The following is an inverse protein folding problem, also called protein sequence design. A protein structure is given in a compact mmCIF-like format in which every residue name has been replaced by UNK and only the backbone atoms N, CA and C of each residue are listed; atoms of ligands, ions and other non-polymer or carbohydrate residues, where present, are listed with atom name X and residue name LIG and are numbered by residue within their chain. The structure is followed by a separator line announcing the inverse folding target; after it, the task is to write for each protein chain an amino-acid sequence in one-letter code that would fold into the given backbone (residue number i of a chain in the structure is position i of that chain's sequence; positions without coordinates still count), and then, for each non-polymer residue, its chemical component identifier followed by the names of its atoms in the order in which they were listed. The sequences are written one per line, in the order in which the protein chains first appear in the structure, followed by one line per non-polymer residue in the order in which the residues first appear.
data_IF_186172571771
#
_entry.id   IF_186172571771
#
_cell.length_a   1.000
_cell.length_b   1.000
_cell.length_c   1.000
_cell.angle_alpha   90.00
_cell.angle_beta   90.00
_cell.angle_gamma   90.00
#
_symmetry.space_group_name_H-M   'P 1'
#
loop_
_entity.id
_entity.type
_entity.pdbx_description
1 polymer ?
#
# COMPACT_ATOMS: atom_id res chain seq x y z
N UNK A 1 -19.98 -13.95 -8.99
CA UNK A 1 -20.24 -12.12 -8.82
C UNK A 1 -20.39 -11.72 -7.17
N UNK A 2 -19.96 -10.83 -6.51
CA UNK A 2 -20.08 -10.75 -4.81
C UNK A 2 -21.67 -10.19 -5.21
N UNK A 3 -21.99 -10.39 -3.84
CA UNK A 3 -23.39 -9.83 -3.63
C UNK A 3 -23.48 -8.33 -3.48
N UNK A 4 -25.00 -7.60 -3.46
CA UNK A 4 -24.55 -6.17 -2.96
C UNK A 4 -24.73 -6.12 -1.84
N UNK A 5 -25.29 -6.78 -1.08
CA UNK A 5 -25.46 -7.60 0.77
C UNK A 5 -23.57 -7.29 0.84
N UNK A 6 -22.78 -8.66 0.44
CA UNK A 6 -21.34 -7.87 0.34
C UNK A 6 -20.37 -6.83 0.05
N UNK A 7 -20.83 -6.55 -0.74
CA UNK A 7 -20.52 -5.05 -1.29
C UNK A 7 -20.36 -3.71 -0.13
N UNK A 8 -22.09 -3.85 -0.08
CA UNK A 8 -22.20 -2.45 0.94
C UNK A 8 -21.43 -3.14 2.34
N UNK A 9 -21.37 -4.46 3.13
CA UNK A 9 -20.51 -4.74 4.42
C UNK A 9 -19.64 -4.21 4.00
N UNK A 10 -18.38 -4.85 3.01
CA UNK A 10 -17.29 -4.36 2.92
C UNK A 10 -17.23 -3.01 2.84
N UNK A 11 -18.04 -1.90 2.12
CA UNK A 11 -17.91 -0.47 2.50
C UNK A 11 -17.80 -0.33 3.90
N UNK A 12 -18.74 -0.54 4.85
CA UNK A 12 -18.69 -0.51 6.15
C UNK A 12 -18.14 -0.81 6.74
N UNK A 13 -17.02 -1.96 6.56
CA UNK A 13 -15.16 -2.08 6.84
C UNK A 13 -14.16 -0.93 6.69
N UNK A 14 -14.27 -0.60 5.40
CA UNK A 14 -13.73 0.39 5.17
C UNK A 14 -13.85 1.72 5.94
N UNK A 15 -15.30 1.97 6.26
CA UNK A 15 -15.28 2.99 6.70
C UNK A 15 -14.76 3.21 7.82
N UNK A 16 -15.55 1.83 8.58
CA UNK A 16 -15.43 1.60 10.29
C UNK A 16 -13.65 1.28 10.57
N UNK A 17 -12.55 0.96 9.47
CA UNK A 17 -11.31 0.44 9.64
C UNK A 17 -10.50 1.36 9.33
N UNK A 18 -10.45 1.93 7.89
CA UNK A 18 -9.90 3.01 7.44
C UNK A 18 -10.50 4.35 7.20
N UNK A 19 -11.54 4.67 7.86
CA UNK A 19 -12.31 6.17 7.89
C UNK A 19 -12.30 6.53 6.39
N UNK A 20 -12.31 5.71 5.13
CA UNK A 20 -12.21 6.06 3.77
C UNK A 20 -13.55 5.18 2.84
N UNK A 21 -13.52 5.76 1.68
CA UNK A 21 -14.59 4.66 0.87
C UNK A 21 -13.69 3.02 1.03
N UNK A 22 -14.23 2.58 -0.49
CA UNK A 22 -13.37 1.22 -0.68
C UNK A 22 -12.69 1.97 -1.87
N UNK A 23 -11.03 1.01 -2.02
CA UNK A 23 -11.23 1.13 -3.15
C UNK A 23 -11.72 0.04 -4.08
N UNK A 24 -11.87 0.31 -5.50
CA UNK A 24 -13.08 -0.69 -6.23
C UNK A 24 -12.47 -1.72 -6.25
N UNK A 25 -11.21 -1.80 -6.87
CA UNK A 25 -10.48 -3.68 -7.12
C UNK A 25 -10.41 -3.99 -5.47
N UNK A 26 -10.26 -3.52 -4.58
CA UNK A 26 -9.99 -3.96 -2.81
C UNK A 26 -11.51 -4.69 -2.72
N UNK A 27 -12.60 -3.63 -2.69
CA UNK A 27 -13.84 -3.74 -2.71
C UNK A 27 -14.17 -5.12 -2.86
N UNK A 28 -14.51 -5.18 -4.12
CA UNK A 28 -14.69 -6.99 -5.22
C UNK A 28 -14.04 -7.88 -4.55
N UNK A 29 -12.49 -7.96 -4.22
CA UNK A 29 -12.00 -8.88 -3.78
C UNK A 29 -12.61 -9.08 -2.29
N UNK A 30 -12.62 -8.50 -1.53
CA UNK A 30 -13.08 -8.39 -0.03
C UNK A 30 -14.82 -9.08 -0.06
N UNK A 31 -15.28 -8.60 -1.17
CA UNK A 31 -17.23 -9.19 -1.03
C UNK A 31 -16.98 -10.51 -1.85
N UNK A 32 -16.15 -11.03 -2.31
CA UNK A 32 -15.89 -11.90 -2.89
C UNK A 32 -15.53 -13.33 -1.82
N UNK A 33 -14.70 -12.58 -1.02
CA UNK A 33 -14.30 -13.37 0.52
C UNK A 33 -15.41 -13.40 0.91
N UNK A 34 -16.23 -12.46 1.45
CA UNK A 34 -17.49 -12.43 2.47
C UNK A 34 -18.19 -13.86 2.02
N UNK A 35 -18.70 -13.49 0.45
CA UNK A 35 -19.19 -14.75 -0.03
C UNK A 35 -19.15 -15.98 0.21
N UNK A 36 -18.19 -16.21 0.08
CA UNK A 36 -16.83 -17.60 0.42
C UNK A 36 -16.73 -18.19 1.53
N UNK A 37 -16.21 -17.53 2.52
CA UNK A 37 -15.77 -17.81 3.86
C UNK A 37 -16.52 -17.38 5.05
N UNK A 38 -18.09 -17.33 4.40
CA UNK A 38 -19.06 -17.38 5.60
C UNK A 38 -19.24 -16.32 6.42
N UNK A 39 -19.00 -14.89 6.07
CA UNK A 39 -19.59 -13.52 5.82
C UNK A 39 -18.25 -12.78 7.09
N UNK A 40 -19.22 -11.97 7.95
CA UNK A 40 -18.61 -10.71 8.02
C UNK A 40 -17.61 -10.86 9.30
N UNK A 41 -17.49 -12.04 9.98
CA UNK A 41 -16.66 -12.27 11.39
C UNK A 41 -15.03 -13.07 10.59
N UNK A 42 -15.24 -13.28 9.50
CA UNK A 42 -13.94 -13.78 8.60
C UNK A 42 -13.28 -12.65 7.83
N UNK A 43 -13.62 -11.71 7.87
CA UNK A 43 -12.97 -10.53 6.96
C UNK A 43 -12.90 -9.61 7.94
N UNK A 44 -13.50 -9.43 8.95
CA UNK A 44 -13.43 -8.33 9.92
C UNK A 44 -11.72 -8.41 10.62
N UNK A 45 -11.76 -9.33 11.07
CA UNK A 45 -10.03 -9.90 11.67
C UNK A 45 -9.24 -9.18 11.01
N UNK A 46 -9.38 -9.40 9.58
CA UNK A 46 -8.24 -9.12 8.67
C UNK A 46 -7.82 -7.31 8.22
N UNK A 47 -9.42 -6.57 8.03
CA UNK A 47 -9.12 -5.51 8.57
C UNK A 47 -8.63 -4.68 9.74
N UNK A 48 -8.77 -5.46 10.75
CA UNK A 48 -8.80 -4.64 11.81
C UNK A 48 -6.88 -4.92 12.15
N UNK A 49 -6.59 -6.11 11.74
CA UNK A 49 -4.97 -6.52 12.02
C UNK A 49 -4.22 -5.41 10.24
N UNK A 50 -4.62 -5.12 9.92
CA UNK A 50 -3.81 -4.24 8.49
C UNK A 50 -3.03 -3.12 9.14
N UNK A 51 -2.11 -3.11 8.41
CA UNK A 51 -1.38 -2.01 8.69
C UNK A 51 -2.10 -0.40 9.14
N UNK A 52 -3.04 -0.28 8.09
CA UNK A 52 -3.53 1.01 8.10
C UNK A 52 -4.52 1.20 9.25
N UNK A 53 -5.26 -0.13 9.96
CA UNK A 53 -6.24 0.56 10.90
C UNK A 53 -5.13 0.16 12.60
N UNK A 54 -3.75 -0.57 12.72
CA UNK A 54 -2.60 -0.42 13.19
C UNK A 54 -2.33 0.76 13.91
N UNK A 55 -2.09 1.68 12.18
CA UNK A 55 -1.91 3.00 12.22
C UNK A 55 -2.58 3.83 12.77
N UNK A 56 -4.22 3.90 12.77
CA UNK A 56 -5.11 4.61 13.38
C UNK A 56 -5.50 4.17 14.49
N UNK A 57 -5.50 3.21 14.82
CA UNK A 57 -6.16 2.99 16.45
C UNK A 57 -5.00 2.44 17.09
N UNK A 58 -4.31 1.39 16.20
CA UNK A 58 -3.58 0.35 17.25
C UNK A 58 -2.29 0.58 18.31
N UNK A 59 -2.39 2.00 18.36
CA UNK A 59 -0.98 2.41 19.36
C UNK A 59 -1.75 3.27 20.66
N UNK A 60 -3.14 2.92 20.44
CA UNK A 60 -3.84 4.04 21.87
C UNK A 60 -4.91 3.03 22.66
N UNK A 61 -4.79 3.85 23.73
CA UNK A 61 -5.61 3.35 24.65
C UNK A 61 -7.03 2.81 24.43
N UNK A 62 -7.56 1.58 24.81
CA UNK A 62 -9.27 1.30 24.56
C UNK A 62 -9.98 2.40 24.62
N UNK A 63 -9.66 2.93 24.98
CA UNK A 63 -11.13 4.17 25.36
C UNK A 63 -11.07 5.17 24.32
N UNK A 64 -9.53 5.66 23.97
CA UNK A 64 -9.24 6.35 23.17
C UNK A 64 -9.81 5.74 21.69
N UNK A 65 -9.12 4.57 21.47
CA UNK A 65 -9.68 4.23 20.08
C UNK A 65 -11.01 3.79 19.60
N UNK A 66 -11.58 3.54 20.71
CA UNK A 66 -13.12 3.77 20.52
C UNK A 66 -13.86 4.97 20.37
N UNK A 67 -13.44 6.40 21.28
CA UNK A 67 -13.60 7.71 21.09
C UNK A 67 -13.14 7.75 19.36
N UNK A 68 -11.92 7.08 19.35
CA UNK A 68 -11.69 7.65 17.44
C UNK A 68 -12.54 6.77 16.41
N UNK A 69 -12.93 5.89 16.93
CA UNK A 69 -14.38 5.46 16.35
C UNK A 69 -15.52 6.05 15.79
N UNK A 70 -15.74 6.39 17.16
CA UNK A 70 -17.00 7.87 16.90
C UNK A 70 -16.77 8.76 16.26
N UNK A 71 -15.66 9.26 16.67
CA UNK A 71 -14.88 10.76 16.01
C UNK A 71 -15.12 10.50 13.98
N UNK A 72 -14.42 9.44 13.94
CA UNK A 72 -14.78 9.09 12.77
C UNK A 72 -16.21 8.86 11.72
N UNK A 73 -16.77 8.15 12.49
CA UNK A 73 -18.30 7.22 12.07
C UNK A 73 -19.45 8.68 12.28
N UNK A 74 -19.23 9.12 13.47
CA UNK A 74 -20.36 10.16 13.56
C UNK A 74 -19.57 11.28 14.11
N UNK A 75 -18.83 11.71 13.81
CA UNK A 75 -18.46 13.21 14.01
C UNK A 75 -18.50 13.60 15.81
N UNK A 76 -18.04 12.87 15.96
CA UNK A 76 -18.83 13.36 17.67
C UNK A 76 -18.14 12.71 18.52
N UNK A 77 -17.61 12.67 19.74
CA UNK A 77 -17.25 12.05 20.84
C UNK A 77 -18.16 10.95 21.34
N UNK A 78 -17.38 9.75 21.96
CA UNK A 78 -18.25 8.82 22.48
C UNK A 78 -18.62 8.95 23.68
N UNK A 79 -20.16 8.72 24.24
CA UNK A 79 -20.54 9.01 25.73
C UNK A 79 -19.86 8.41 26.56
N UNK A 80 -19.81 8.77 27.94
CA UNK A 80 -19.34 7.85 29.33
C UNK A 80 -19.91 6.17 29.03
N UNK A 81 -21.09 6.37 28.93
CA UNK A 81 -22.38 4.97 28.56
C UNK A 81 -21.85 4.54 27.53
N UNK A 82 -21.81 5.28 26.64
CA UNK A 82 -21.21 4.19 24.95
C UNK A 82 -19.98 3.33 25.06
N UNK A 83 -19.16 4.58 25.59
CA UNK A 83 -17.75 4.20 26.21
C UNK A 83 -17.37 3.01 26.97
N UNK A 84 -18.50 2.94 28.08
CA UNK A 84 -18.09 2.36 29.42
C UNK A 84 -18.74 0.47 28.58
N UNK A 85 -19.58 0.76 27.61
CA UNK A 85 -19.91 -0.62 27.15
C UNK A 85 -19.26 -1.23 26.50
N UNK A 86 -18.66 -0.87 25.74
CA UNK A 86 -17.83 -1.42 24.39
C UNK A 86 -16.37 -1.55 25.75
N UNK A 87 -16.18 -1.23 26.17
CA UNK A 87 -15.06 -1.32 27.42
C UNK A 87 -15.50 -3.07 27.77
N UNK A 88 -16.41 -2.54 28.36
CA UNK A 88 -17.05 -3.94 29.48
C UNK A 88 -17.15 -5.12 28.43
N UNK A 89 -17.88 -5.41 26.81
CA UNK A 89 -17.72 -6.39 25.91
C UNK A 89 -16.46 -6.81 25.66
N UNK A 90 -15.39 -5.99 25.51
CA UNK A 90 -13.74 -6.34 25.29
C UNK A 90 -13.45 -6.78 26.26
N UNK A 91 -13.84 -6.37 27.55
CA UNK A 91 -13.15 -6.84 28.92
C UNK A 91 -13.52 -8.29 28.73
N UNK A 92 -14.91 -8.72 28.53
CA UNK A 92 -15.74 -9.60 29.02
C UNK A 92 -15.53 -11.05 27.82
N UNK A 93 -14.67 -10.58 26.80
CA UNK A 93 -14.55 -11.40 25.62
C UNK A 93 -15.41 -11.40 24.73
N UNK A 94 -16.76 -10.76 24.44
CA UNK A 94 -17.94 -10.66 24.02
C UNK A 94 -17.43 -10.03 22.70
N UNK A 95 -16.70 -8.97 22.60
CA UNK A 95 -15.97 -8.56 21.93
C UNK A 95 -14.73 -8.29 21.56
N UNK A 96 -13.96 -8.25 20.68
CA UNK A 96 -12.59 -7.75 20.17
C UNK A 96 -12.12 -6.66 19.77
N UNK A 97 -10.93 -6.11 20.41
CA UNK A 97 -10.33 -4.80 19.50
C UNK A 97 -10.68 -4.99 18.26
N UNK A 98 -10.54 -6.21 17.98
CA UNK A 98 -10.34 -6.28 16.19
C UNK A 98 -12.04 -6.10 15.68
N UNK A 99 -13.14 -6.41 16.11
CA UNK A 99 -14.53 -6.47 15.94
C UNK A 99 -15.33 -4.81 16.37
N UNK A 100 -14.28 -4.47 17.45
CA UNK A 100 -15.17 -3.31 18.39
C UNK A 100 -15.48 -2.18 16.87
N UNK A 101 -14.73 -1.90 16.30
CA UNK A 101 -15.08 -0.51 14.97
C UNK A 101 -16.37 -1.17 14.26
N UNK A 102 -16.50 -2.48 14.06
CA UNK A 102 -17.99 -2.27 13.56
C UNK A 102 -18.66 -3.03 14.58
N UNK A 103 -18.79 -3.04 15.70
CA UNK A 103 -20.05 -3.47 16.64
C UNK A 103 -20.27 -1.49 17.13
N UNK A 104 -19.18 -0.76 16.96
CA UNK A 104 -20.14 1.11 16.99
C UNK A 104 -21.00 0.94 16.45
N UNK A 105 -20.47 0.66 14.26
CA UNK A 105 -20.80 1.40 13.59
C UNK A 105 -22.15 0.48 13.69
N UNK A 106 -22.64 -0.76 14.40
CA UNK A 106 -23.83 -1.73 14.25
C UNK A 106 -24.86 -1.11 15.47
N UNK A 107 -24.28 -0.20 16.57
CA UNK A 107 -24.86 0.17 17.49
C UNK A 107 -25.13 1.60 16.81
N UNK A 108 -25.01 2.05 16.21
CA UNK A 108 -25.49 3.23 15.58
C UNK A 108 -27.25 3.71 15.15
N UNK A 109 -27.68 4.99 16.15
CA UNK A 109 -29.18 4.84 16.24
C UNK A 109 -28.90 6.33 16.24
N UNK A 110 -30.72 7.22 15.77
CA UNK A 110 -31.16 8.57 16.06
C UNK A 110 -29.93 9.14 14.85
N UNK A 111 -29.56 10.15 15.43
CA UNK A 111 -28.25 11.09 14.69
C UNK A 111 -27.18 10.55 13.76
N UNK A 112 -26.51 9.78 15.16
CA UNK A 112 -25.51 9.01 14.71
C UNK A 112 -25.52 7.62 13.28
N UNK A 113 -27.40 7.39 13.20
CA UNK A 113 -27.10 6.28 12.19
C UNK A 113 -27.40 7.09 10.87
N UNK A 114 -27.94 8.03 10.90
CA UNK A 114 -28.28 9.30 9.73
C UNK A 114 -26.66 9.58 9.52
N UNK A 115 -26.05 10.06 9.92
CA UNK A 115 -24.57 10.72 9.95
C UNK A 115 -23.81 9.11 9.09
N UNK A 116 -24.02 8.37 9.86
CA UNK A 116 -23.09 7.00 9.37
C UNK A 116 -23.74 6.45 7.98
N UNK A 117 -25.12 6.21 7.83
CA UNK A 117 -25.37 6.24 6.57
C UNK A 117 -25.10 7.25 5.15
N UNK A 118 -25.58 8.59 6.12
CA UNK A 118 -24.38 9.29 4.98
C UNK A 118 -23.40 8.92 4.46
N UNK A 119 -22.12 8.77 5.18
CA UNK A 119 -20.69 8.52 4.74
C UNK A 119 -20.81 7.24 4.09
N UNK A 120 -21.36 6.43 4.03
CA UNK A 120 -21.89 5.12 3.67
C UNK A 120 -21.97 5.65 1.97
N UNK A 121 -23.31 6.46 2.25
CA UNK A 121 -23.30 7.27 0.83
C UNK A 121 -22.64 7.37 -0.09
N UNK A 122 -21.67 8.53 0.16
CA UNK A 122 -20.62 9.23 -0.24
C UNK A 122 -19.83 8.34 -0.41
N UNK A 123 -19.71 7.75 0.63
CA UNK A 123 -18.17 6.36 -0.05
C UNK A 123 -18.51 5.27 -0.95
N UNK A 124 -19.87 5.20 -1.09
CA UNK A 124 -20.18 3.77 -2.02
C UNK A 124 -20.18 4.77 -3.33
N UNK A 125 -21.02 5.97 -3.39
CA UNK A 125 -20.25 6.69 -4.64
C UNK A 125 -19.03 7.13 -5.18
N UNK A 126 -18.23 7.28 -4.01
CA UNK A 126 -16.89 7.73 -4.37
C UNK A 126 -16.12 6.09 -4.64
N UNK A 127 -16.65 4.78 -4.35
CA UNK A 127 -16.01 3.55 -5.09
C UNK A 127 -16.63 3.39 -6.26
N UNK A 128 -17.49 3.79 -6.37
CA UNK A 128 -18.29 3.87 -7.82
C UNK A 128 -17.35 5.24 -9.03
N UNK A 129 -16.95 6.06 -8.14
CA UNK A 129 -16.37 6.71 -9.28
C UNK A 129 -14.85 6.45 -9.70
N UNK A 130 -14.59 5.60 -8.86
CA UNK A 130 -13.08 5.20 -9.53
C UNK A 130 -12.76 3.76 -9.68
N UNK A 131 -14.11 3.45 -10.40
CA UNK A 131 -14.08 1.76 -11.05
C UNK A 131 -13.81 1.78 -12.39
N UNK A 132 -13.54 2.57 -12.95
CA UNK A 132 -12.78 2.57 -14.06
C UNK A 132 -11.40 2.22 -14.44
N UNK A 133 -10.68 2.06 -15.61
CA UNK A 133 -9.12 1.58 -15.32
C UNK A 133 -8.34 3.60 -14.72
N UNK A 134 -8.99 4.67 -15.22
CA UNK A 134 -7.81 5.77 -15.01
C UNK A 134 -8.55 5.78 -13.19
N UNK A 135 -9.70 5.81 -12.61
CA UNK A 135 -9.75 5.81 -11.23
C UNK A 135 -9.07 4.93 -10.37
N UNK A 136 -9.14 2.92 -11.02
CA UNK A 136 -8.13 2.02 -10.64
C UNK A 136 -7.14 2.86 -10.24
N UNK A 137 -6.04 3.38 -10.91
CA UNK A 137 -4.84 3.78 -11.09
C UNK A 137 -4.53 4.94 -10.45
N UNK A 138 -5.53 5.69 -9.76
CA UNK A 138 -5.60 6.41 -9.27
C UNK A 138 -5.86 6.57 -7.61
N UNK A 139 -6.49 5.53 -7.31
CA UNK A 139 -6.37 5.18 -5.70
C UNK A 139 -5.71 4.25 -5.72
N UNK A 140 -4.47 4.40 -5.61
CA UNK A 140 -3.28 3.44 -5.13
C UNK A 140 -2.39 4.32 -4.02
N UNK A 141 -1.94 3.39 -3.02
CA UNK A 141 -0.95 4.04 -1.66
C UNK A 141 -1.52 4.87 -1.29
N UNK A 142 -1.27 5.08 -0.10
CA UNK A 142 -1.28 5.74 1.15
C UNK A 142 -1.67 7.46 0.74
N UNK A 143 -1.42 8.03 -0.09
CA UNK A 143 -1.35 9.55 -0.07
C UNK A 143 -2.94 9.54 -0.92
N UNK A 144 -3.29 8.71 -1.51
CA UNK A 144 -4.99 8.57 -2.04
C UNK A 144 -5.90 7.97 -0.64
N UNK A 145 -5.64 7.01 -0.15
CA UNK A 145 -6.06 6.36 1.05
C UNK A 145 -6.29 7.84 1.88
N UNK A 146 -5.04 8.91 2.46
CA UNK A 146 -5.64 10.14 3.27
C UNK A 146 -6.38 11.08 2.77
N UNK A 147 -6.28 11.04 1.08
CA UNK A 147 -6.61 12.20 0.44
C UNK A 147 -8.61 12.06 0.38
N UNK A 148 -8.84 10.42 0.34
CA UNK A 148 -10.19 10.01 0.48
C UNK A 148 -10.66 10.24 2.00
N UNK A 149 -9.76 9.58 2.76
CA UNK A 149 -10.15 10.22 4.15
C UNK A 149 -10.86 11.21 4.29
N UNK A 150 -9.56 12.15 3.84
CA UNK A 150 -9.94 13.49 4.46
C UNK A 150 -11.09 14.08 4.19
N UNK A 151 -11.59 13.50 2.76
CA UNK A 151 -12.33 13.96 2.44
C UNK A 151 -13.67 13.30 3.09
N UNK A 152 -13.83 12.13 3.39
CA UNK A 152 -15.26 11.57 4.12
C UNK A 152 -15.17 12.05 5.39
N UNK A 153 -13.88 12.31 5.88
CA UNK A 153 -13.77 13.31 7.43
C UNK A 153 -15.07 14.60 7.18
N UNK A 154 -15.49 15.14 6.33
CA UNK A 154 -16.08 16.16 6.38
C UNK A 154 -17.87 16.10 5.68
N UNK A 155 -18.35 14.73 5.32
CA UNK A 155 -19.41 14.44 5.20
C UNK A 155 -19.97 14.09 6.32
N UNK A 156 -21.22 15.21 6.51
CA UNK A 156 -22.70 15.31 7.42
C UNK A 156 -23.54 15.01 6.84
N UNK A 157 -24.89 15.05 7.14
CA UNK A 157 -25.66 14.74 7.39
C UNK A 157 -26.44 15.78 6.02
N UNK A 158 -25.92 16.94 6.62
CA UNK A 158 -26.27 18.50 6.08
C UNK A 158 -25.91 18.58 4.93
N UNK A 159 -24.61 18.35 4.56
CA UNK A 159 -23.81 18.25 3.39
C UNK A 159 -23.77 16.99 2.15
N UNK A 160 -24.51 16.08 3.06
CA UNK A 160 -24.06 15.05 1.94
C UNK A 160 -24.49 14.87 0.71
N UNK A 161 -25.77 15.68 0.19
CA UNK A 161 -25.55 15.78 -1.01
C UNK A 161 -24.43 16.70 -2.07
N UNK A 162 -24.69 17.54 -1.19
CA UNK A 162 -23.09 18.33 -1.97
C UNK A 162 -22.03 17.51 -1.97
N UNK A 163 -21.58 17.03 -0.88
CA UNK A 163 -20.42 15.96 -1.09
C UNK A 163 -20.50 14.79 -1.96
N UNK A 164 -21.65 14.46 -2.01
CA UNK A 164 -22.06 13.63 -3.06
C UNK A 164 -21.40 14.03 -5.10
N UNK A 165 -21.97 15.11 -5.00
CA UNK A 165 -21.60 15.83 -5.85
C UNK A 165 -19.99 16.12 -6.39
N UNK A 166 -19.73 16.35 -5.18
CA UNK A 166 -17.60 16.42 -4.91
C UNK A 166 -16.92 15.27 -5.47
N UNK A 167 -17.63 14.21 -5.15
CA UNK A 167 -16.90 12.81 -5.44
C UNK A 167 -16.08 12.55 -6.42
N UNK A 168 -16.62 12.67 -7.92
CA UNK A 168 -15.51 12.65 -9.01
C UNK A 168 -14.76 14.03 -9.10
N UNK A 169 -14.49 15.22 -8.74
CA UNK A 169 -13.53 15.83 -8.52
C UNK A 169 -12.72 15.68 -6.90
N UNK A 170 -13.33 15.36 -6.11
CA UNK A 170 -11.93 14.40 -5.31
C UNK A 170 -11.30 13.11 -5.95
N UNK A 171 -12.39 12.39 -5.99
CA UNK A 171 -11.59 11.19 -7.27
C UNK A 171 -10.50 11.47 -7.81
N UNK A 172 -10.60 12.97 -8.83
CA UNK A 172 -9.83 12.68 -9.74
C UNK A 172 -8.81 13.93 -9.20
N UNK A 173 -8.57 14.33 -8.09
CA UNK A 173 -7.79 14.88 -7.63
C UNK A 173 -7.05 13.82 -6.87
N UNK A 174 -7.22 12.95 -6.51
CA UNK A 174 -6.43 11.73 -6.43
C UNK A 174 -5.04 11.95 -6.76
N UNK A 175 -3.72 11.85 -6.36
CA UNK A 175 -2.60 12.25 -7.37
C UNK A 175 -2.03 10.59 -7.69
N UNK A 176 -2.32 10.35 -9.35
CA UNK A 176 -1.80 9.26 -9.89
C UNK A 176 -0.20 9.04 -9.26
N UNK A 177 0.07 7.96 -8.42
CA UNK A 177 1.65 8.29 -7.85
C UNK A 177 2.56 8.29 -9.00
N UNK A 178 3.41 9.57 -8.96
CA UNK A 178 3.83 10.30 -10.59
C UNK A 178 4.39 8.98 -10.63
N UNK A 179 4.62 7.92 -11.74
CA UNK A 179 5.42 7.09 -12.35
C UNK A 179 6.48 8.03 -12.93
N UNK A 180 7.39 8.86 -12.38
CA UNK A 180 8.45 9.28 -13.10
C UNK A 180 8.80 8.31 -13.74
N UNK A 181 8.99 8.06 -15.23
CA UNK A 181 9.03 7.54 -16.27
C UNK A 181 11.21 7.07 -15.79
N UNK A 182 11.16 6.18 -15.21
CA UNK A 182 12.72 6.10 -15.22
C UNK A 182 13.83 6.11 -16.33
N UNK A 183 14.66 6.05 -16.23
CA UNK A 183 15.44 6.40 -17.37
C UNK A 183 16.62 4.51 -17.49
N UNK A 184 17.18 4.38 -18.80
CA UNK A 184 18.36 3.05 -19.03
C UNK A 184 19.59 4.20 -18.75
N UNK A 185 20.70 3.38 -18.13
CA UNK A 185 21.72 4.28 -18.36
C UNK A 185 23.25 2.96 -18.04
N UNK A 186 23.46 3.18 -19.39
CA UNK A 186 24.84 1.97 -19.83
C UNK A 186 25.90 2.76 -19.11
N UNK A 187 26.64 1.82 -18.45
CA UNK A 187 27.85 2.07 -18.10
C UNK A 187 28.97 1.76 -19.10
N UNK A 188 30.12 2.80 -18.97
CA UNK A 188 31.34 2.68 -19.61
C UNK A 188 32.36 1.90 -19.31
N UNK A 189 33.28 1.99 -20.46
CA UNK A 189 34.81 1.09 -19.74
C UNK A 189 35.41 2.86 -18.86
N UNK A 190 34.65 3.78 -19.06
CA UNK A 190 35.43 4.94 -18.23
C UNK A 190 35.00 5.16 -16.76
N UNK A 191 35.92 5.31 -15.60
CA UNK A 191 34.93 5.74 -14.67
C UNK A 191 33.31 6.75 -14.64
N UNK A 192 32.54 5.91 -14.37
CA UNK A 192 30.87 6.15 -14.41
C UNK A 192 30.81 6.73 -12.59
N UNK A 193 29.55 8.45 -12.79
CA UNK A 193 29.53 8.54 -11.83
C UNK A 193 27.74 9.07 -11.86
N UNK A 194 27.10 7.64 -12.20
CA UNK A 194 25.55 8.00 -11.94
C UNK A 194 25.00 8.05 -11.22
N UNK A 195 23.94 9.09 -10.92
CA UNK A 195 22.87 9.06 -10.33
C UNK A 195 21.65 9.38 -11.17
N UNK A 196 20.53 7.83 -10.62
CA UNK A 196 19.17 7.95 -11.42
C UNK A 196 18.28 9.43 -10.81
N UNK A 197 17.31 8.87 -11.55
CA UNK A 197 15.50 9.58 -11.62
C UNK A 197 15.70 9.80 -10.43
N UNK A 198 14.14 10.14 -10.05
CA UNK A 198 12.60 9.88 -9.44
C UNK A 198 11.92 8.66 -9.86
N UNK A 199 12.39 8.18 -10.80
CA UNK A 199 11.95 7.22 -11.41
C UNK A 199 12.17 5.75 -11.30
N UNK A 200 11.50 4.75 -11.84
CA UNK A 200 12.28 3.37 -11.68
C UNK A 200 13.01 2.90 -13.01
N UNK A 201 14.57 3.25 -12.32
CA UNK A 201 15.59 3.50 -13.03
C UNK A 201 17.01 1.59 -13.58
N UNK A 202 16.99 1.68 -14.34
CA UNK A 202 18.16 0.28 -15.28
C UNK A 202 19.37 1.09 -15.41
N UNK A 203 20.04 -0.37 -14.52
CA UNK A 203 21.99 0.57 -14.97
C UNK A 203 22.51 -1.26 -15.47
N UNK A 204 22.32 -0.70 -16.46
CA UNK A 204 23.22 -1.68 -17.85
C UNK A 204 24.96 -1.77 -17.16
N UNK A 205 25.61 -2.61 -16.89
CA UNK A 205 27.00 -3.02 -16.77
C UNK A 205 27.09 -4.28 -17.16
N UNK A 206 28.43 -4.83 -17.79
CA UNK A 206 28.85 -5.58 -17.80
C UNK A 206 30.55 -5.78 -17.02
N UNK A 207 30.74 -6.71 -16.05
CA UNK A 207 32.19 -7.08 -15.72
C UNK A 207 32.80 -8.60 -16.69
N UNK A 208 33.68 -8.29 -17.32
CA UNK A 208 34.49 -9.10 -18.64
C UNK A 208 36.15 -8.73 -18.52
N UNK A 209 36.79 -9.26 -18.52
CA UNK A 209 38.38 -8.80 -18.67
C UNK A 209 38.90 -8.13 -19.87
N UNK A 210 38.22 -8.35 -20.78
CA UNK A 210 37.87 -7.15 -21.72
C UNK A 210 37.59 -6.24 -22.10
N UNK A 211 37.60 -4.84 -21.54
CA UNK A 211 36.56 -3.75 -21.86
C UNK A 211 35.52 -3.93 -20.50
N UNK A 212 35.79 -3.90 -19.61
CA UNK A 212 34.44 -4.17 -18.54
C UNK A 212 34.00 -2.70 -18.50
N UNK A 213 33.02 -2.54 -17.91
CA UNK A 213 31.91 -1.57 -17.70
C UNK A 213 31.73 -1.10 -16.33
N UNK A 214 31.84 -2.24 -15.45
CA UNK A 214 31.69 -2.19 -14.37
C UNK A 214 33.02 -2.32 -13.24
N UNK A 215 33.45 -1.33 -13.22
CA UNK A 215 34.62 -1.39 -12.36
C UNK A 215 34.70 -1.00 -10.61
N UNK A 216 35.94 -0.80 -10.15
CA UNK A 216 36.07 -0.42 -8.95
C UNK A 216 35.87 1.25 -8.37
N UNK A 217 36.02 1.93 -10.13
CA UNK A 217 35.86 3.26 -9.61
C UNK A 217 34.88 4.10 -9.89
N UNK A 218 33.62 2.67 -10.64
CA UNK A 218 32.39 3.62 -10.31
C UNK A 218 31.19 3.72 -9.21
N UNK A 219 30.61 4.77 -9.87
CA UNK A 219 29.72 5.36 -8.31
C UNK A 219 28.20 5.12 -9.08
N UNK A 220 27.30 4.14 -8.48
CA UNK A 220 26.18 4.17 -8.86
C UNK A 220 25.05 4.58 -7.94
N UNK A 221 24.45 5.52 -8.33
CA UNK A 221 23.16 6.14 -7.03
C UNK A 221 21.79 5.60 -7.75
N UNK A 222 20.77 4.93 -7.37
CA UNK A 222 19.54 5.02 -8.06
C UNK A 222 18.65 5.98 -7.96
N UNK A 223 18.57 6.63 -6.84
CA UNK A 223 17.84 8.16 -6.92
C UNK A 223 16.62 7.03 -5.88
N UNK A 224 15.36 8.03 -6.31
CA UNK A 224 14.15 7.80 -5.90
C UNK A 224 13.39 6.84 -6.78
N UNK A 225 12.75 5.47 -6.53
CA UNK A 225 12.57 4.55 -7.25
C UNK A 225 12.17 3.18 -6.79
N UNK A 226 12.51 2.22 -7.14
CA UNK A 226 12.68 0.96 -7.55
C UNK A 226 13.54 0.61 -8.53
N UNK A 227 14.94 0.58 -7.98
CA UNK A 227 15.83 1.18 -9.02
C UNK A 227 16.42 -0.75 -9.40
N UNK A 228 17.22 -0.72 -10.77
CA UNK A 228 17.53 -2.11 -11.25
C UNK A 228 18.85 -2.17 -11.44
N UNK A 229 19.80 -2.72 -11.13
CA UNK A 229 21.15 -3.18 -11.43
C UNK A 229 20.85 -4.41 -12.53
N UNK A 230 21.44 -4.55 -13.58
CA UNK A 230 21.70 -5.50 -14.56
C UNK A 230 23.14 -5.86 -15.15
N UNK A 231 23.43 -7.01 -13.95
CA UNK A 231 24.87 -6.80 -14.44
C UNK A 231 25.21 -7.89 -15.53
N UNK A 232 26.26 -8.36 -16.59
CA UNK A 232 26.36 -9.12 -17.26
C UNK A 232 27.82 -9.47 -17.24
N UNK A 233 28.18 -10.58 -16.49
CA UNK A 233 29.27 -11.43 -16.43
C UNK A 233 29.64 -12.03 -17.38
N UNK A 234 30.54 -11.28 -18.23
CA UNK A 234 31.58 -12.46 -19.16
C UNK A 234 32.81 -12.60 -18.87
N UNK A 235 33.38 -13.45 -18.22
CA UNK A 235 34.91 -13.65 -17.53
C UNK A 235 35.32 -15.07 -18.17
N UNK A 236 36.48 -14.91 -18.78
CA UNK A 236 37.48 -16.05 -18.86
C UNK A 236 38.16 -16.73 -18.04
N UNK A 237 38.55 -15.78 -17.11
CA UNK A 237 40.16 -16.13 -16.23
C UNK A 237 40.37 -15.57 -14.72
N UNK A 238 39.11 -14.80 -14.32
CA UNK A 238 38.96 -14.29 -12.88
C UNK A 238 38.22 -14.39 -11.89
N UNK A 239 38.47 -15.14 -10.86
CA UNK A 239 36.94 -16.24 -10.12
C UNK A 239 36.32 -14.43 -9.16
N UNK A 240 36.26 -13.72 -9.22
CA UNK A 240 35.99 -12.04 -8.87
C UNK A 240 35.42 -11.24 -9.58
N UNK A 241 34.07 -10.98 -9.94
CA UNK A 241 33.72 -9.12 -10.12
C UNK A 241 34.16 -8.27 -9.33
N UNK A 242 35.03 -7.32 -10.09
CA UNK A 242 35.07 -6.19 -9.36
C UNK A 242 34.07 -5.19 -9.26
N UNK A 243 33.68 -4.84 -7.89
CA UNK A 243 32.75 -4.59 -7.10
C UNK A 243 32.28 -2.86 -7.30
N UNK A 244 31.49 -1.94 -8.27
CA UNK A 244 31.55 -0.56 -8.11
C UNK A 244 30.80 -0.47 -6.49
N UNK A 245 30.66 0.85 -6.11
CA UNK A 245 29.95 1.68 -5.31
C UNK A 245 28.75 2.06 -5.47
N UNK A 246 27.04 0.88 -4.92
CA UNK A 246 26.31 1.46 -5.04
C UNK A 246 25.18 1.84 -4.11
N UNK A 247 24.23 2.94 -4.36
CA UNK A 247 23.86 3.59 -3.28
C UNK A 247 22.02 3.49 -4.13
N UNK A 248 21.20 3.16 -2.96
CA UNK A 248 19.60 2.82 -3.88
C UNK A 248 19.13 2.67 -5.16
N UNK A 249 19.86 1.34 -5.11
CA UNK A 249 19.53 0.28 -5.55
C UNK A 249 18.53 -0.74 -4.76
N UNK A 250 17.72 -1.05 -5.30
CA UNK A 250 17.05 -2.04 -4.74
C UNK A 250 17.12 -3.58 -5.79
N UNK A 251 17.20 -3.79 -6.31
CA UNK A 251 17.22 -4.79 -7.14
C UNK A 251 18.80 -4.60 -8.50
N UNK A 252 19.89 -6.25 -7.99
CA UNK A 252 20.34 -6.47 -9.07
C UNK A 252 20.47 -7.87 -9.22
N UNK A 253 20.64 -7.96 -10.47
CA UNK A 253 20.15 -8.42 -11.90
C UNK A 253 21.83 -9.74 -11.71
N UNK A 254 21.94 -10.61 -12.14
CA UNK A 254 23.36 -11.03 -12.26
C UNK A 254 22.73 -12.03 -13.57
N UNK A 255 23.80 -12.20 -14.85
CA UNK A 255 23.58 -13.19 -16.31
C UNK A 255 24.96 -13.25 -16.05
N UNK A 256 25.46 -14.52 -15.58
CA UNK A 256 26.26 -15.03 -16.33
C UNK A 256 26.25 -15.76 -17.81
N UNK A 257 27.55 -15.16 -18.69
CA UNK A 257 27.18 -15.55 -20.05
C UNK A 257 28.67 -16.66 -20.63
N UNK A 258 29.73 -16.19 -19.23
CA UNK A 258 30.69 -17.42 -19.01
C UNK A 258 30.19 -19.02 -18.70
N UNK A 259 30.52 -20.00 -19.44
CA UNK A 259 30.45 -21.23 -18.67
C UNK A 259 30.40 -21.81 -17.54
N UNK A 260 31.47 -20.83 -17.03
CA UNK A 260 32.41 -21.12 -15.38
C UNK A 260 31.41 -20.73 -14.73
N UNK A 261 31.72 -21.34 -13.11
CA UNK A 261 31.35 -21.00 -12.04
C UNK A 261 31.98 -19.64 -11.59
N UNK A 262 31.38 -18.95 -11.11
CA UNK A 262 31.88 -17.45 -10.55
C UNK A 262 31.70 -17.23 -9.20
N UNK A 263 32.09 -16.55 -8.73
CA UNK A 263 31.78 -16.36 -6.72
C UNK A 263 31.35 -14.99 -6.79
N UNK A 264 30.99 -14.39 -6.44
CA UNK A 264 30.59 -12.99 -6.02
C UNK A 264 31.89 -12.29 -4.95
N UNK A 265 32.52 -12.14 -4.84
CA UNK A 265 33.32 -11.39 -3.91
C UNK A 265 33.37 -9.61 -3.78
N UNK A 266 32.50 -9.65 -2.64
CA UNK A 266 32.88 -7.75 -2.11
C UNK A 266 32.13 -7.00 -2.52
N UNK A 267 30.97 -6.35 -2.04
CA UNK A 267 30.31 -5.09 -2.17
C UNK A 267 29.67 -4.31 -1.18
N UNK A 268 30.29 -3.29 -0.44
CA UNK A 268 29.83 -2.69 0.50
C UNK A 268 28.26 -2.16 0.41
N UNK A 269 27.14 -3.16 0.16
CA UNK A 269 25.95 -2.82 0.46
C UNK A 269 25.18 -2.63 1.81
N UNK A 270 24.99 -1.46 2.02
CA UNK A 270 24.24 -1.15 2.84
C UNK A 270 22.53 -1.34 3.37
N UNK A 271 22.10 -2.26 2.58
CA UNK A 271 20.67 -2.53 1.94
C UNK A 271 20.99 -3.87 2.92
N UNK A 272 19.43 -3.89 3.86
CA UNK A 272 18.95 -5.74 3.58
C UNK A 272 18.74 -6.56 2.99
N UNK A 273 19.44 -7.39 2.79
CA UNK A 273 19.88 -8.33 1.49
C UNK A 273 18.37 -9.49 1.71
N UNK A 274 17.41 -9.19 1.07
CA UNK A 274 16.20 -10.07 0.34
C UNK A 274 17.01 -11.03 -0.95
N UNK A 275 17.48 -12.16 -0.90
CA UNK A 275 17.80 -12.80 -1.42
C UNK A 275 16.93 -13.56 -2.47
N UNK A 276 16.52 -13.18 -3.53
CA UNK A 276 15.75 -13.69 -4.48
C UNK A 276 16.37 -14.41 -5.30
N UNK A 277 17.02 -16.18 -5.15
CA UNK A 277 17.81 -16.47 -5.95
C UNK A 277 16.62 -17.69 -7.05
N UNK A 278 16.62 -16.76 -7.91
CA UNK A 278 15.26 -17.61 -9.05
C UNK A 278 16.71 -18.38 -9.92
N UNK A 279 17.67 -19.58 -9.91
CA UNK A 279 18.35 -19.90 -11.34
C UNK A 279 17.54 -20.67 -12.24
N UNK A 280 16.70 -19.96 -13.02
CA UNK A 280 16.26 -20.66 -14.32
C UNK A 280 17.18 -20.99 -15.20
N UNK A 281 17.51 -22.04 -14.91
CA UNK A 281 18.25 -23.23 -16.26
C UNK A 281 17.51 -23.21 -16.68
N UNK A 282 17.69 -22.44 -18.44
CA UNK A 282 17.32 -23.21 -19.33
C UNK A 282 18.47 -23.95 -20.30
N UNK A 283 18.64 -25.26 -20.31
CA UNK A 283 19.14 -25.85 -21.00
C UNK A 283 19.05 -25.60 -22.49
#
# INVERSE_FOLDING_TARGET
MATAAALAFVQKLYVAYYQRPADYAGQQFWAEKFDKEGGASAIASAFATSAESVTLYGSQALAAQINAVYLASFGRAAETVGLQFYINEINAGRLTTGTMAVAVLNGAVGTDLSTLNSKLAVAAAYTTAVSDNTGILKYVGDASAVAARTFLATVTTANQAASTTEVITQARALVVPTVTTGSTFTLTTATDSITGTAGADTFLATAATTNPTFNAADTINGGAGTDTLNLTIDVLAANGVSGASTSAVEVINFRSVSGNAQAIVGGTSRVPLLLFLIVRLMR
#
